data_IF_172191353632
#
_entry.id   IF_172191353632
#
_cell.length_a   1.000
_cell.length_b   1.000
_cell.length_c   1.000
_cell.angle_alpha   90.00
_cell.angle_beta   90.00
_cell.angle_gamma   90.00
#
_symmetry.space_group_name_H-M   'P 1'
#
loop_
_entity.id
_entity.type
_entity.pdbx_description
1 polymer ?
#
# COMPACT_ATOMS: atom_id res chain seq x y z
N UNK A 1 13.86 -19.16 -25.52
CA UNK A 1 14.67 -18.18 -24.09
C UNK A 1 15.68 -17.27 -25.08
N UNK A 2 14.62 -15.46 -24.49
CA UNK A 2 15.14 -14.41 -25.03
C UNK A 2 16.39 -14.19 -23.87
N UNK A 3 17.84 -14.25 -24.14
CA UNK A 3 18.58 -13.68 -23.46
C UNK A 3 18.62 -12.00 -23.72
N UNK A 4 18.36 -11.58 -22.45
CA UNK A 4 18.44 -10.07 -22.55
C UNK A 4 20.43 -9.46 -21.53
N UNK A 5 20.35 -8.39 -22.27
CA UNK A 5 21.50 -7.43 -21.51
C UNK A 5 23.05 -7.18 -21.54
N UNK A 6 23.56 -8.21 -22.43
CA UNK A 6 25.29 -8.50 -22.36
C UNK A 6 26.00 -7.19 -22.92
N UNK A 7 25.65 -6.17 -23.44
CA UNK A 7 25.92 -5.19 -24.15
C UNK A 7 25.90 -3.81 -23.44
N UNK A 8 25.17 -3.73 -22.21
CA UNK A 8 24.93 -2.64 -21.60
C UNK A 8 26.48 -2.12 -20.53
N UNK A 9 26.32 -3.67 -19.86
CA UNK A 9 27.51 -3.80 -18.77
C UNK A 9 28.79 -3.74 -18.96
N UNK A 10 29.21 -3.75 -20.57
CA UNK A 10 30.20 -3.91 -21.14
C UNK A 10 30.86 -2.16 -21.82
N UNK A 11 29.72 -1.57 -21.65
CA UNK A 11 30.06 0.06 -21.39
C UNK A 11 30.58 0.41 -20.54
N UNK A 12 29.56 0.01 -19.62
CA UNK A 12 29.92 0.92 -18.03
C UNK A 12 31.18 0.53 -17.22
N UNK A 13 31.50 -0.50 -17.49
CA UNK A 13 32.95 -1.63 -17.23
C UNK A 13 34.28 -0.86 -17.40
N UNK A 14 34.32 -0.36 -18.83
CA UNK A 14 35.66 0.29 -19.58
C UNK A 14 35.52 1.73 -19.13
N UNK A 15 34.44 2.25 -18.64
CA UNK A 15 34.10 3.63 -19.01
C UNK A 15 35.34 4.06 -17.42
N UNK A 16 34.73 3.40 -16.13
CA UNK A 16 34.85 3.57 -14.61
C UNK A 16 36.08 3.29 -13.49
N UNK A 17 37.14 2.51 -14.77
CA UNK A 17 38.44 1.86 -14.12
C UNK A 17 39.45 2.36 -14.56
N UNK A 18 40.48 2.37 -13.59
CA UNK A 18 42.00 2.62 -13.79
C UNK A 18 42.97 1.39 -14.14
N UNK A 19 43.77 1.73 -14.78
CA UNK A 19 44.44 0.39 -15.56
C UNK A 19 45.44 -0.35 -14.66
N UNK A 20 45.59 -1.06 -13.37
CA UNK A 20 45.92 -1.40 -12.44
C UNK A 20 46.15 -2.99 -12.43
N UNK A 21 44.05 -2.99 -12.37
CA UNK A 21 43.66 -4.39 -12.71
C UNK A 21 43.91 -5.68 -13.23
N UNK A 22 44.88 -5.60 -13.88
CA UNK A 22 44.99 -5.99 -15.50
C UNK A 22 46.38 -7.45 -15.28
N UNK A 23 47.30 -7.97 -13.87
CA UNK A 23 48.11 -8.27 -14.39
C UNK A 23 48.64 -9.38 -13.56
N UNK A 24 47.40 -9.77 -12.23
CA UNK A 24 47.62 -10.62 -11.71
C UNK A 24 46.11 -11.45 -10.90
N UNK A 25 45.42 -12.35 -11.96
CA UNK A 25 44.18 -12.86 -11.62
C UNK A 25 44.67 -13.87 -10.25
N UNK A 26 45.30 -14.64 -9.85
CA UNK A 26 45.20 -15.60 -8.67
C UNK A 26 45.72 -15.14 -7.53
N UNK A 27 45.89 -13.68 -6.96
CA UNK A 27 46.39 -13.82 -5.58
C UNK A 27 45.51 -12.59 -4.90
N UNK A 28 44.43 -12.54 -5.74
CA UNK A 28 43.24 -12.10 -5.57
C UNK A 28 41.90 -12.75 -3.90
N UNK A 29 42.62 -14.14 -4.05
CA UNK A 29 41.38 -14.71 -3.28
C UNK A 29 41.71 -15.14 -1.98
N UNK A 30 41.25 -14.11 -1.24
CA UNK A 30 40.97 -14.61 0.52
C UNK A 30 40.64 -13.59 0.70
N UNK A 31 40.83 -11.95 0.40
CA UNK A 31 40.36 -10.48 1.20
C UNK A 31 38.86 -10.30 0.64
N UNK A 32 38.02 -10.59 -0.13
CA UNK A 32 36.94 -10.31 -0.75
C UNK A 32 35.40 -10.92 -0.45
N UNK A 33 35.23 -11.90 0.93
CA UNK A 33 34.30 -11.77 1.68
C UNK A 33 34.14 -10.05 2.28
N UNK A 34 33.06 -9.72 2.29
CA UNK A 34 32.75 -7.79 2.97
C UNK A 34 33.08 -7.15 1.97
N UNK A 35 32.53 -7.15 0.46
CA UNK A 35 31.91 -5.79 -0.32
C UNK A 35 31.38 -6.24 -1.49
N UNK A 36 30.24 -7.66 -1.11
CA UNK A 36 28.92 -7.36 -1.96
C UNK A 36 27.62 -7.48 -1.67
N UNK A 37 27.39 -6.73 -0.48
CA UNK A 37 26.13 -6.20 0.19
C UNK A 37 25.71 -5.60 0.55
N UNK A 38 26.58 -4.24 0.40
CA UNK A 38 26.42 -2.55 0.46
C UNK A 38 26.41 -1.84 -0.93
N UNK A 39 25.77 -2.03 -1.52
CA UNK A 39 24.64 -0.87 -2.69
C UNK A 39 24.06 -1.12 -3.56
N UNK A 40 22.99 -2.14 -2.96
CA UNK A 40 21.79 -2.16 -3.89
C UNK A 40 20.74 -1.73 -3.33
N UNK A 41 21.52 -0.43 -2.61
CA UNK A 41 20.11 0.56 -1.87
C UNK A 41 19.50 0.74 -3.63
N UNK A 42 18.25 0.04 -3.84
CA UNK A 42 17.36 -0.09 -5.00
C UNK A 42 16.87 1.67 -4.55
N UNK A 43 17.10 2.59 -5.66
CA UNK A 43 16.97 4.07 -5.11
C UNK A 43 15.32 3.50 -6.35
N UNK A 44 14.29 3.39 -5.55
CA UNK A 44 13.16 3.55 -5.72
C UNK A 44 12.98 5.03 -6.48
N UNK A 45 12.69 5.57 -7.55
CA UNK A 45 12.43 6.58 -8.35
C UNK A 45 11.86 7.96 -7.41
N UNK A 46 12.59 8.91 -6.56
CA UNK A 46 12.08 9.92 -5.75
C UNK A 46 11.59 10.62 -6.68
N UNK A 47 10.67 9.96 -7.29
CA UNK A 47 8.78 10.87 -7.35
C UNK A 47 8.26 10.91 -6.26
N UNK A 48 8.91 12.28 -5.66
CA UNK A 48 7.55 13.04 -4.48
C UNK A 48 6.23 11.86 -5.32
N UNK A 49 5.71 11.30 -4.10
CA UNK A 49 4.34 11.12 -4.53
C UNK A 49 3.11 12.65 -4.34
N UNK A 50 3.21 12.87 -5.52
CA UNK A 50 2.04 14.08 -5.48
C UNK A 50 0.95 14.00 -4.96
N UNK A 51 0.91 12.51 -4.82
CA UNK A 51 -1.34 12.31 -4.37
C UNK A 51 -1.45 12.67 -3.37
N UNK A 52 -2.33 13.84 -2.85
CA UNK A 52 -3.38 13.86 -1.03
C UNK A 52 -3.82 12.36 -1.07
N UNK A 53 -3.78 12.28 0.35
CA UNK A 53 -4.45 11.52 1.04
C UNK A 53 -5.99 12.27 1.45
N UNK A 54 -7.15 11.87 1.27
CA UNK A 54 -8.32 12.35 1.95
C UNK A 54 -8.72 12.34 3.18
N UNK A 55 -9.23 13.43 3.54
CA UNK A 55 -9.10 13.33 5.26
C UNK A 55 -10.56 13.67 6.16
N UNK A 56 -10.65 12.66 7.13
CA UNK A 56 -12.46 13.32 7.32
C UNK A 56 -12.60 14.54 7.64
N UNK A 57 -13.66 15.08 7.66
CA UNK A 57 -14.83 14.37 6.86
C UNK A 57 -14.82 14.58 5.40
N UNK A 58 -14.15 14.36 4.51
CA UNK A 58 -14.67 14.55 3.44
C UNK A 58 -15.39 13.56 2.94
N UNK A 59 -16.67 14.56 2.17
CA UNK A 59 -17.73 13.50 1.46
C UNK A 59 -16.95 12.35 1.18
N UNK A 60 -16.08 12.57 -0.26
CA UNK A 60 -15.81 11.42 -0.39
C UNK A 60 -15.38 9.94 -0.10
N UNK A 61 -15.29 10.29 1.43
CA UNK A 61 -14.61 9.15 2.19
C UNK A 61 -16.10 8.18 2.25
N UNK A 62 -17.02 8.83 2.27
CA UNK A 62 -18.37 7.94 2.24
C UNK A 62 -19.37 7.35 1.57
N UNK A 63 -19.22 7.77 0.34
CA UNK A 63 -19.72 7.22 -1.02
C UNK A 63 -19.52 5.75 -1.13
N UNK A 64 -19.94 5.28 -1.52
CA UNK A 64 -19.72 3.84 -2.14
C UNK A 64 -19.04 3.49 -3.51
N UNK A 65 -17.75 3.10 -3.73
CA UNK A 65 -17.05 3.31 -4.52
C UNK A 65 -17.71 2.09 -6.11
N UNK A 66 -17.52 3.12 -7.05
CA UNK A 66 -17.96 2.23 -8.38
C UNK A 66 -17.04 1.10 -8.82
N UNK A 67 -17.99 -0.42 -9.53
CA UNK A 67 -16.99 -1.45 -9.61
C UNK A 67 -15.79 -1.08 -11.18
N UNK A 68 -15.02 -1.25 -10.63
CA UNK A 68 -13.73 -0.81 -11.98
C UNK A 68 -13.42 -2.02 -12.79
N UNK A 69 -13.88 -1.27 -13.95
CA UNK A 69 -13.88 -2.01 -15.52
C UNK A 69 -12.76 -2.72 -15.80
N UNK A 70 -12.45 -3.88 -16.94
CA UNK A 70 -11.50 -3.69 -17.45
C UNK A 70 -10.32 -2.62 -18.32
N UNK A 71 -11.44 -2.29 -19.22
CA UNK A 71 -10.74 -0.86 -20.11
C UNK A 71 -10.81 0.14 -18.78
N UNK A 72 -10.53 0.18 -18.04
CA UNK A 72 -10.35 1.46 -17.09
C UNK A 72 -8.97 1.17 -16.61
N UNK A 73 -8.43 -0.01 -16.83
CA UNK A 73 -6.61 -0.85 -16.46
C UNK A 73 -5.68 -0.44 -17.24
N UNK A 74 -6.11 1.06 -17.17
CA UNK A 74 -4.80 1.90 -17.74
C UNK A 74 -3.56 2.17 -17.84
N UNK A 75 -2.75 2.09 -18.04
CA UNK A 75 -1.17 2.21 -17.44
C UNK A 75 -1.09 3.37 -16.56
N UNK A 76 -1.99 4.44 -16.57
CA UNK A 76 -2.27 5.51 -15.78
C UNK A 76 -2.58 5.15 -14.40
N UNK A 77 -3.75 4.12 -14.35
CA UNK A 77 -4.13 3.88 -13.06
C UNK A 77 -3.32 2.87 -12.59
N UNK A 78 -2.35 2.14 -13.37
CA UNK A 78 -0.76 1.14 -13.11
C UNK A 78 0.23 2.04 -12.29
N UNK A 79 -0.15 3.58 -12.69
CA UNK A 79 1.15 4.61 -12.08
C UNK A 79 0.49 5.13 -10.65
N UNK A 80 -1.09 5.25 -10.81
CA UNK A 80 -1.64 5.59 -9.33
C UNK A 80 -1.65 4.72 -8.25
N UNK A 81 -1.28 2.57 -8.99
CA UNK A 81 -1.29 2.18 -7.63
C UNK A 81 0.31 1.85 -6.47
N UNK A 82 1.37 2.68 -8.01
CA UNK A 82 2.91 2.56 -7.55
C UNK A 82 2.93 3.68 -6.26
N UNK A 83 2.12 4.93 -6.58
CA UNK A 83 2.00 6.01 -5.94
C UNK A 83 1.36 5.86 -4.99
N UNK A 84 0.12 4.93 -4.98
CA UNK A 84 -0.35 4.67 -3.81
C UNK A 84 0.49 3.72 -2.57
N UNK A 85 1.25 2.96 -3.16
CA UNK A 85 2.70 2.01 -2.50
C UNK A 85 3.33 3.01 -2.03
N UNK A 86 4.14 3.89 -2.53
CA UNK A 86 5.02 5.09 -2.15
C UNK A 86 4.38 5.66 -0.78
N UNK A 87 3.49 5.87 -1.05
CA UNK A 87 2.45 6.52 0.49
C UNK A 87 2.49 5.65 1.61
N UNK A 88 2.22 4.37 1.42
CA UNK A 88 1.84 3.39 2.27
C UNK A 88 3.29 3.34 3.26
N UNK A 89 4.16 2.88 2.09
CA UNK A 89 5.40 2.83 2.47
C UNK A 89 6.09 3.83 3.42
N UNK A 90 5.91 5.38 2.64
CA UNK A 90 6.60 6.77 3.32
C UNK A 90 5.95 6.79 4.61
N UNK A 91 3.78 6.53 5.22
CA UNK A 91 3.58 6.35 6.26
C UNK A 91 3.56 5.25 7.45
N UNK A 92 4.16 4.38 6.75
CA UNK A 92 4.47 2.54 7.17
C UNK A 92 3.05 2.54 7.37
N UNK A 93 2.17 2.39 6.66
CA UNK A 93 0.68 2.13 6.68
C UNK A 93 0.76 0.81 6.14
N UNK A 94 -0.23 -0.09 5.32
CA UNK A 94 -0.62 -1.52 5.20
C UNK A 94 -1.16 -1.33 4.17
N UNK A 95 -2.92 -0.52 4.02
CA UNK A 95 -3.67 -0.39 2.90
C UNK A 95 -3.61 1.20 3.09
N UNK A 96 -4.50 1.22 1.43
CA UNK A 96 -4.85 2.62 1.21
C UNK A 96 -5.97 1.87 -0.06
N UNK A 97 -6.63 2.78 0.05
CA UNK A 97 -8.59 2.04 -0.60
C UNK A 97 -8.39 4.31 -1.63
N UNK A 98 -8.85 3.25 -3.24
CA UNK A 98 -9.17 4.63 -4.47
C UNK A 98 -9.53 5.29 -3.39
N UNK A 99 -11.17 5.44 -3.28
CA UNK A 99 -11.51 6.48 -2.47
C UNK A 99 -10.58 7.71 -1.88
N UNK A 100 -9.50 6.83 -0.90
CA UNK A 100 -8.60 7.84 -0.26
C UNK A 100 -7.85 8.68 -0.30
N UNK A 101 -7.54 8.77 -2.16
CA UNK A 101 -7.25 9.07 -2.92
C UNK A 101 -7.78 9.52 -4.37
N UNK A 102 -9.16 10.12 -3.82
CA UNK A 102 -10.04 11.01 -4.78
C UNK A 102 -10.34 9.90 -5.93
N UNK A 103 -10.37 8.60 -5.92
CA UNK A 103 -10.58 7.83 -6.80
C UNK A 103 -11.62 6.69 -6.36
N UNK A 104 -13.14 7.72 -6.63
CA UNK A 104 -14.08 6.51 -6.39
C UNK A 104 -14.23 5.08 -7.01
N UNK A 105 -13.24 4.54 -7.14
CA UNK A 105 -12.93 2.98 -7.63
C UNK A 105 -12.62 2.00 -6.57
N UNK A 106 -13.30 1.00 -6.83
CA UNK A 106 -13.60 -0.49 -6.47
C UNK A 106 -12.42 -1.00 -6.44
N UNK A 107 -11.03 -0.67 -5.95
CA UNK A 107 -9.50 -1.27 -5.46
C UNK A 107 -8.85 -0.41 -4.67
N UNK A 108 -8.20 -1.13 -3.82
CA UNK A 108 -6.92 -1.21 -2.73
C UNK A 108 -5.81 -1.69 -2.90
N UNK A 109 -4.67 -1.23 -2.90
CA UNK A 109 -3.35 -1.51 -2.51
C UNK A 109 -3.05 -1.93 -0.82
N UNK A 110 -2.62 -3.27 -0.78
CA UNK A 110 -1.96 -3.51 0.50
C UNK A 110 -0.65 -4.13 0.47
N UNK A 111 -0.08 -3.63 1.60
CA UNK A 111 1.04 -4.37 2.00
C UNK A 111 1.30 -5.31 3.38
N UNK A 112 0.58 -6.13 4.04
CA UNK A 112 0.59 -6.69 4.82
C UNK A 112 1.84 -7.03 5.62
N UNK A 113 2.83 -6.90 4.69
CA UNK A 113 4.72 -7.54 5.46
C UNK A 113 5.16 -6.32 5.56
N UNK A 114 5.26 -5.73 4.93
CA UNK A 114 6.56 -4.32 4.29
C UNK A 114 7.19 -4.64 3.17
N UNK A 115 7.31 -5.96 2.73
CA UNK A 115 8.25 -6.30 1.71
C UNK A 115 7.66 -5.87 0.22
N UNK A 116 8.43 -5.50 -0.41
CA UNK A 116 7.88 -5.08 -1.98
C UNK A 116 7.62 -6.48 -2.60
N UNK A 117 7.78 -7.71 -2.46
CA UNK A 117 7.44 -8.88 -3.35
C UNK A 117 6.07 -9.37 -2.40
N UNK A 118 5.56 -8.94 -1.67
CA UNK A 118 3.94 -9.09 -0.95
C UNK A 118 2.97 -7.80 -1.14
N UNK A 119 3.28 -6.94 -2.08
CA UNK A 119 3.01 -6.67 -2.85
C UNK A 119 1.52 -6.91 -3.75
N UNK A 120 0.67 -6.25 -3.02
CA UNK A 120 -1.02 -6.68 -3.68
C UNK A 120 -1.69 -5.43 -3.98
N UNK A 121 -2.03 -6.06 -5.47
CA UNK A 121 -3.32 -4.80 -5.48
C UNK A 121 -5.06 -5.57 -5.74
N UNK A 122 -5.75 -5.03 -5.05
CA UNK A 122 -7.16 -5.68 -5.27
C UNK A 122 -8.00 -5.02 -5.52
N UNK A 123 -8.42 -5.24 -6.78
CA UNK A 123 -9.75 -4.85 -7.83
C UNK A 123 -10.95 -5.44 -7.69
N UNK A 124 -11.80 -4.76 -7.71
CA UNK A 124 -13.19 -5.83 -7.04
C UNK A 124 -13.16 -6.56 -6.05
N UNK A 125 -12.61 -5.93 -4.88
CA UNK A 125 -12.84 -7.47 -4.06
C UNK A 125 -14.24 -7.61 -3.54
N UNK A 126 -14.10 -9.07 -3.26
CA UNK A 126 -15.66 -9.03 -2.36
C UNK A 126 -15.06 -10.44 -1.60
N UNK A 127 -15.65 -10.17 -0.38
CA UNK A 127 -15.15 -11.48 0.97
C UNK A 127 -16.25 -12.37 0.86
N UNK A 128 -15.26 -14.25 -0.10
CA UNK A 128 -16.62 -14.93 0.17
C UNK A 128 -16.90 -15.64 1.49
N UNK A 129 -15.48 -15.35 2.35
CA UNK A 129 -15.58 -16.38 3.85
C UNK A 129 -15.35 -14.86 4.87
N UNK A 130 -16.32 -15.36 6.05
CA UNK A 130 -15.51 -14.74 7.15
C UNK A 130 -15.11 -15.55 8.42
N UNK A 131 -14.66 -15.84 9.32
CA UNK A 131 -14.17 -16.52 10.39
C UNK A 131 -13.78 -16.00 11.84
N UNK A 132 -14.14 -16.58 12.84
CA UNK A 132 -13.33 -16.12 14.25
C UNK A 132 -13.57 -14.09 14.37
N UNK A 133 -13.16 -14.18 15.54
CA UNK A 133 -13.11 -13.02 16.11
C UNK A 133 -11.82 -12.39 16.87
N UNK A 134 -11.64 -10.94 16.09
CA UNK A 134 -10.27 -10.35 17.07
C UNK A 134 -11.16 -8.99 17.37
N UNK A 135 -10.23 -8.34 18.61
CA UNK A 135 -10.22 -7.40 19.09
C UNK A 135 -9.05 -6.55 19.11
N UNK A 136 -8.87 -5.76 18.04
CA UNK A 136 -7.77 -5.24 17.89
C UNK A 136 -7.60 -4.01 17.88
N UNK A 137 -6.53 -2.80 17.83
CA UNK A 137 -6.89 -1.61 17.56
C UNK A 137 -6.27 -1.16 15.92
N UNK A 138 -7.06 -0.26 15.12
CA UNK A 138 -7.17 -0.21 14.28
C UNK A 138 -6.41 1.37 13.90
N UNK A 139 -5.90 2.11 12.99
CA UNK A 139 -5.42 3.42 12.17
C UNK A 139 -5.90 3.62 10.94
N UNK A 140 -6.37 4.77 10.72
CA UNK A 140 -6.35 5.03 9.48
C UNK A 140 -5.98 6.44 8.88
N UNK A 141 -4.92 6.33 7.83
CA UNK A 141 -4.28 8.05 6.83
C UNK A 141 -5.80 8.57 6.63
N UNK A 142 -6.82 8.49 6.50
CA UNK A 142 -7.60 9.34 6.50
C UNK A 142 -8.32 10.13 7.51
N UNK A 143 -7.72 9.37 9.42
CA UNK A 143 -7.37 9.96 10.53
C UNK A 143 -6.35 10.07 11.05
N UNK A 144 -6.05 11.33 10.37
CA UNK A 144 -4.29 11.34 11.05
C UNK A 144 -4.14 11.39 12.79
N UNK A 145 -3.55 10.47 12.98
CA UNK A 145 -2.94 10.19 15.09
C UNK A 145 -4.13 9.69 15.68
N UNK A 146 -5.48 9.44 14.95
CA UNK A 146 -6.52 8.58 15.85
C UNK A 146 -6.40 7.33 15.38
N UNK A 147 -6.78 6.73 17.06
CA UNK A 147 -6.69 4.92 17.10
C UNK A 147 -7.36 4.73 17.37
N UNK A 148 -7.96 3.33 17.18
CA UNK A 148 -9.58 2.78 18.01
C UNK A 148 -9.80 1.67 17.61
N UNK A 149 -10.16 0.85 18.85
CA UNK A 149 -10.00 -0.58 19.07
C UNK A 149 -11.27 -1.10 18.16
N UNK A 150 -11.15 -1.99 17.28
CA UNK A 150 -12.54 -2.38 16.50
C UNK A 150 -12.69 -4.20 16.73
N UNK A 151 -13.68 -4.47 16.24
CA UNK A 151 -14.25 -5.95 16.39
C UNK A 151 -14.05 -6.13 14.42
N UNK A 152 -13.17 -6.93 14.15
CA UNK A 152 -12.89 -7.46 13.40
C UNK A 152 -13.16 -9.55 12.83
N UNK A 153 -13.37 -9.64 11.46
CA UNK A 153 -13.49 -11.37 11.40
C UNK A 153 -11.48 -11.50 11.97
N UNK A 154 -11.49 -12.76 12.18
CA UNK A 154 -9.83 -13.21 12.56
C UNK A 154 -9.52 -13.91 11.35
N UNK A 155 -10.46 -14.02 10.10
CA UNK A 155 -9.66 -14.66 9.29
C UNK A 155 -10.77 -14.33 7.64
N UNK A 156 -10.50 -13.84 6.75
CA UNK A 156 -11.27 -13.77 5.72
C UNK A 156 -10.62 -14.42 4.45
N UNK A 157 -11.77 -14.69 3.63
CA UNK A 157 -11.42 -15.29 1.95
C UNK A 157 -11.75 -13.96 1.75
N UNK A 158 -10.85 -13.56 0.17
CA UNK A 158 -11.47 -12.25 -0.46
C UNK A 158 -11.27 -13.51 -2.12
N UNK A 159 -12.17 -12.57 -3.04
CA UNK A 159 -11.84 -13.16 -4.74
C UNK A 159 -11.70 -11.26 -5.00
N UNK A 160 -10.76 -11.04 -5.98
CA UNK A 160 -10.33 -10.29 -6.47
C UNK A 160 -9.66 -10.26 -7.77
N UNK A 161 -9.63 -8.90 -8.73
CA UNK A 161 -8.56 -9.21 -9.41
C UNK A 161 -7.61 -8.20 -9.57
N UNK A 162 -6.45 -8.58 -10.13
CA UNK A 162 -5.29 -8.16 -9.69
C UNK A 162 -4.72 -7.09 -10.53
N UNK A 163 -3.53 -6.08 -10.94
CA UNK A 163 -3.14 -5.09 -11.14
C UNK A 163 -2.72 -5.32 -13.20
N UNK A 164 -2.99 -7.14 -12.97
CA UNK A 164 -2.86 -7.80 -14.18
C UNK A 164 -3.81 -7.78 -15.33
N UNK A 165 -5.27 -8.16 -14.30
CA UNK A 165 -6.31 -8.44 -14.81
C UNK A 165 -6.77 -9.94 -14.37
N UNK A 166 -5.77 -10.80 -13.35
CA UNK A 166 -5.85 -12.03 -13.14
C UNK A 166 -6.77 -12.08 -12.31
N UNK A 167 -7.43 -12.71 -11.88
CA UNK A 167 -8.91 -13.42 -10.71
C UNK A 167 -7.85 -14.24 -9.68
N UNK A 168 -8.07 -13.87 -8.61
CA UNK A 168 -7.86 -14.29 -7.50
C UNK A 168 -8.30 -14.80 -6.20
N UNK A 169 -8.09 -15.67 -5.54
CA UNK A 169 -8.94 -15.97 -4.30
C UNK A 169 -7.79 -16.88 -3.26
N UNK A 170 -7.80 -15.90 -2.11
CA UNK A 170 -6.91 -15.64 -1.12
C UNK A 170 -7.28 -15.41 0.39
N UNK A 171 -7.00 -16.24 1.43
CA UNK A 171 -7.48 -16.23 2.15
C UNK A 171 -6.26 -15.29 3.05
N UNK A 172 -6.43 -14.51 4.41
CA UNK A 172 -6.20 -13.62 4.84
C UNK A 172 -6.70 -13.89 6.58
N UNK A 173 -5.18 -13.71 7.29
CA UNK A 173 -5.24 -14.32 9.06
C UNK A 173 -5.06 -13.32 9.82
N UNK A 174 -5.75 -12.75 10.78
CA UNK A 174 -4.85 -11.94 11.49
C UNK A 174 -4.81 -10.40 11.42
N UNK A 175 -3.76 -9.87 11.35
CA UNK A 175 -3.61 -8.22 10.67
C UNK A 175 -3.86 -8.29 9.40
N UNK A 176 -3.80 -9.32 8.76
CA UNK A 176 -3.76 -9.25 7.31
C UNK A 176 -5.06 -9.02 7.12
N UNK A 177 -6.30 -10.36 7.87
CA UNK A 177 -7.30 -10.05 7.40
C UNK A 177 -8.29 -8.81 8.20
N UNK A 178 -8.11 -8.27 8.88
CA UNK A 178 -8.63 -7.11 9.53
C UNK A 178 -7.82 -5.72 8.76
N UNK A 179 -6.54 -5.82 8.01
CA UNK A 179 -6.92 -4.53 6.92
C UNK A 179 -7.51 -4.96 5.73
N UNK A 180 -7.49 -5.84 5.14
CA UNK A 180 -8.51 -6.49 4.06
C UNK A 180 -9.72 -6.01 4.68
N UNK A 181 -10.40 -6.51 5.84
CA UNK A 181 -11.52 -5.61 6.35
C UNK A 181 -11.96 -4.26 5.90
N UNK A 182 -10.73 -3.53 6.93
CA UNK A 182 -10.94 -2.16 6.50
C UNK A 182 -10.72 -1.52 5.45
N UNK A 183 -9.87 -1.74 4.25
CA UNK A 183 -9.77 -1.47 2.82
C UNK A 183 -11.26 -1.46 2.31
N UNK A 184 -11.65 -2.89 2.52
CA UNK A 184 -12.95 -2.90 1.46
C UNK A 184 -14.22 -2.06 2.46
N UNK A 185 -14.20 -1.88 3.55
CA UNK A 185 -14.72 -0.64 4.04
C UNK A 185 -14.90 0.50 3.34
N UNK A 186 -13.87 0.66 3.47
CA UNK A 186 -13.58 2.44 2.44
C UNK A 186 -14.17 2.42 1.07
N UNK A 187 -14.31 1.05 0.29
CA UNK A 187 -15.11 1.17 -0.91
C UNK A 187 -16.55 0.91 -0.79
N UNK A 188 -16.75 0.82 0.83
CA UNK A 188 -17.99 0.70 0.73
C UNK A 188 -18.91 1.85 1.45
N UNK A 189 -17.89 2.97 1.52
CA UNK A 189 -17.91 4.13 2.11
C UNK A 189 -18.46 3.88 3.50
N UNK A 190 -17.58 3.13 4.38
CA UNK A 190 -18.00 2.67 5.69
C UNK A 190 -16.63 3.14 6.31
N UNK A 191 -16.45 4.01 7.36
CA UNK A 191 -15.64 4.24 8.22
C UNK A 191 -15.05 3.61 9.27
N UNK A 192 -13.79 3.44 9.83
CA UNK A 192 -13.85 2.07 10.86
C UNK A 192 -14.19 2.67 12.26
N UNK A 193 -14.35 4.04 12.26
CA UNK A 193 -15.20 4.94 13.58
C UNK A 193 -16.79 4.59 13.75
N UNK A 194 -17.06 4.12 12.90
CA UNK A 194 -19.10 3.19 12.53
C UNK A 194 -18.80 1.94 13.91
N UNK A 195 -17.38 1.41 13.64
CA UNK A 195 -17.41 0.20 14.48
C UNK A 195 -16.88 0.25 15.75
N UNK A 196 -16.73 1.22 16.22
CA UNK A 196 -16.44 1.93 17.68
C UNK A 196 -17.48 1.78 18.64
N UNK A 197 -17.49 0.91 19.63
CA UNK A 197 -18.63 0.90 20.64
C UNK A 197 -18.66 2.73 21.29
N UNK A 198 -19.89 2.89 21.63
CA UNK A 198 -20.13 4.54 22.04
C UNK A 198 -19.32 5.28 22.47
N UNK A 199 -18.82 3.78 23.77
CA UNK A 199 -17.90 4.80 24.62
C UNK A 199 -16.42 5.31 24.38
N UNK A 200 -15.85 4.13 23.03
CA UNK A 200 -15.31 4.71 22.83
C UNK A 200 -14.66 5.51 21.30
N UNK A 201 -15.98 5.71 20.74
CA UNK A 201 -16.25 7.08 20.13
C UNK A 201 -16.63 8.12 20.66
N UNK A 202 -17.08 7.99 21.72
CA UNK A 202 -17.32 9.32 22.67
C UNK A 202 -15.72 9.31 23.27
N UNK A 203 -14.63 8.76 23.21
CA UNK A 203 -13.64 8.90 24.00
C UNK A 203 -12.88 10.16 22.66
N UNK A 204 -13.43 9.81 21.91
CA UNK A 204 -12.64 10.20 20.20
C UNK A 204 -13.19 11.50 19.82
N UNK A 205 -14.06 11.87 20.52
CA UNK A 205 -15.40 13.38 20.09
C UNK A 205 -13.96 14.14 19.79
N UNK A 206 -13.08 14.85 20.40
CA UNK A 206 -12.55 15.84 20.98
C UNK A 206 -11.69 16.10 19.39
N UNK A 207 -11.04 14.61 19.18
CA UNK A 207 -10.31 14.35 18.16
C UNK A 207 -10.91 14.48 16.16
N UNK A 208 -12.22 13.87 16.50
CA UNK A 208 -13.35 14.11 15.23
C UNK A 208 -13.94 15.34 15.30
N UNK A 209 -14.01 16.83 16.12
CA UNK A 209 -14.31 17.57 15.97
C UNK A 209 -12.89 18.30 15.30
N UNK A 210 -11.17 18.04 15.96
CA UNK A 210 -10.43 18.66 15.60
C UNK A 210 -10.28 18.63 13.49
N UNK A 211 -10.33 17.63 13.63
CA UNK A 211 -10.20 17.07 11.84
C UNK A 211 -11.49 17.74 11.37
N UNK A 212 -12.48 18.19 11.63
CA UNK A 212 -13.98 18.27 11.39
C UNK A 212 -13.54 20.05 11.06
N UNK A 213 -12.93 20.80 12.38
CA UNK A 213 -12.60 22.43 12.29
C UNK A 213 -11.20 22.60 11.09
N UNK A 214 -10.82 21.45 11.19
CA UNK A 214 -8.90 21.59 10.15
C UNK A 214 -9.74 21.61 8.58
N UNK A 215 -10.32 20.62 8.07
CA UNK A 215 -11.03 20.75 6.89
C UNK A 215 -12.15 21.18 6.72
N UNK A 216 -13.15 22.09 7.54
CA UNK A 216 -13.86 23.73 7.33
C UNK A 216 -12.84 24.80 6.94
N UNK A 217 -11.59 24.71 7.80
CA UNK A 217 -10.82 25.21 7.36
C UNK A 217 -10.14 25.62 5.88
N UNK A 218 -9.71 24.19 5.15
CA UNK A 218 -9.13 23.82 4.35
C UNK A 218 -9.84 24.62 2.63
N UNK A 219 -11.20 24.11 3.17
CA UNK A 219 -12.34 23.98 2.06
C UNK A 219 -12.74 25.20 2.18
N UNK A 220 -12.18 26.59 2.72
CA UNK A 220 -12.68 27.77 2.68
C UNK A 220 -11.08 28.44 1.74
#
# INVERSE_FOLDING_TARGET
MVLCGGIIVKKYIQQNYHPIALKNPERYCNRIRVVLYLTVEATAPENEATMEILKYPDPALNGRAEPLTGDELTEKLKKTFREMFAIIYKAKGIGLAGPQVGIPKRFFVINPTGKPEDEQVCINPEITRKEGTLHEEEGCLSFPGLLGKVVRAAKVEIKYTDASGTEHKKTFEGFGARAVQHEIDHLDGVLFITHLSPAARSALKAKLNELEREFAKSAK
#
